data_IF_749974857672
#
_entry.id   IF_749974857672
#
_cell.length_a   1.000
_cell.length_b   1.000
_cell.length_c   1.000
_cell.angle_alpha   90.00
_cell.angle_beta   90.00
_cell.angle_gamma   90.00
#
_symmetry.space_group_name_H-M   'P 1'
#
loop_
_entity.id
_entity.type
_entity.pdbx_description
1 polymer ?
#
# COMPACT_ATOMS: atom_id res chain seq x y z
N UNK A 1 37.39 28.64 9.92
CA UNK A 1 35.79 28.69 9.21
C UNK A 1 36.03 27.90 8.10
N UNK A 2 36.06 26.63 7.62
CA UNK A 2 36.17 25.73 6.58
C UNK A 2 35.85 24.16 6.94
N UNK A 3 35.53 24.01 7.72
CA UNK A 3 34.79 22.37 8.35
C UNK A 3 33.50 22.02 8.76
N UNK A 4 32.82 23.76 8.67
CA UNK A 4 31.08 23.09 8.59
C UNK A 4 30.13 22.93 7.69
N UNK A 5 30.95 23.00 6.55
CA UNK A 5 30.04 22.68 5.00
C UNK A 5 30.20 21.76 4.49
N UNK A 6 30.72 20.68 4.94
CA UNK A 6 30.80 19.28 4.75
C UNK A 6 29.77 18.31 5.36
N UNK A 7 29.46 18.94 6.43
CA UNK A 7 28.23 17.99 7.37
C UNK A 7 26.60 18.42 6.80
N UNK A 8 26.60 19.63 6.51
CA UNK A 8 25.34 19.92 5.45
C UNK A 8 24.56 19.02 4.35
N UNK A 9 25.98 18.80 3.71
CA UNK A 9 25.60 18.30 2.15
C UNK A 9 24.98 16.45 2.32
N UNK A 10 25.49 15.91 3.95
CA UNK A 10 25.22 14.54 3.78
C UNK A 10 23.78 14.45 4.18
N UNK A 11 22.90 15.22 4.54
CA UNK A 11 21.66 15.34 5.34
C UNK A 11 20.32 14.83 4.05
N UNK A 12 20.67 14.79 2.76
CA UNK A 12 19.70 14.88 1.62
C UNK A 12 19.79 14.03 1.30
N UNK A 13 20.69 12.83 1.54
CA UNK A 13 20.25 11.45 0.82
C UNK A 13 19.67 10.31 1.07
N UNK A 14 18.59 10.77 2.57
CA UNK A 14 17.60 10.11 2.75
C UNK A 14 16.31 10.89 2.41
N UNK A 15 15.57 10.89 1.22
CA UNK A 15 14.50 9.67 1.46
C UNK A 15 14.56 9.17 -0.10
N UNK A 16 15.51 8.47 -0.81
CA UNK A 16 15.19 7.20 -1.89
C UNK A 16 15.18 6.19 -1.51
N UNK A 17 14.20 5.67 -0.35
CA UNK A 17 14.82 4.42 0.03
C UNK A 17 13.62 3.58 -0.98
N UNK A 18 14.28 3.33 -1.66
CA UNK A 18 13.37 1.63 -2.28
C UNK A 18 12.57 1.02 -1.43
N UNK A 19 11.20 1.35 -1.99
CA UNK A 19 9.58 1.02 -0.96
C UNK A 19 9.46 -0.31 -1.57
N UNK A 20 10.07 -0.66 -2.56
CA UNK A 20 9.76 -1.76 -3.50
C UNK A 20 9.80 -3.29 -3.22
N UNK A 21 9.49 -3.61 -1.47
CA UNK A 21 9.83 -4.79 -1.07
C UNK A 21 8.59 -4.94 -0.29
N UNK A 22 7.74 -3.77 0.02
CA UNK A 22 7.25 -3.77 1.59
C UNK A 22 5.93 -4.50 1.84
N UNK A 23 5.37 -4.80 1.01
CA UNK A 23 3.84 -5.29 1.43
C UNK A 23 3.93 -6.81 2.43
N UNK A 24 4.36 -7.46 2.34
CA UNK A 24 4.82 -8.78 2.88
C UNK A 24 5.30 -8.53 4.50
N UNK A 25 6.29 -7.60 4.40
CA UNK A 25 7.19 -6.93 5.78
C UNK A 25 6.34 -6.16 6.36
N UNK A 26 5.12 -5.33 5.82
CA UNK A 26 4.13 -4.68 5.99
C UNK A 26 3.29 -5.28 6.83
N UNK A 27 2.27 -6.50 5.96
CA UNK A 27 1.89 -7.33 7.06
C UNK A 27 2.52 -7.56 8.51
N UNK A 28 3.88 -8.40 8.31
CA UNK A 28 4.29 -8.66 8.85
C UNK A 28 4.45 -7.29 10.81
N UNK A 29 4.75 -6.68 9.95
CA UNK A 29 4.84 -5.12 10.93
C UNK A 29 3.90 -4.55 11.44
N UNK A 30 2.41 -5.13 10.76
CA UNK A 30 1.23 -4.58 11.60
C UNK A 30 0.35 -5.45 12.01
N UNK A 31 1.12 -6.89 12.01
CA UNK A 31 0.41 -7.73 12.92
C UNK A 31 -0.55 -8.61 11.95
N UNK A 32 -0.57 -8.08 10.82
CA UNK A 32 -1.57 -8.87 10.00
C UNK A 32 -1.33 -10.16 9.52
N UNK A 33 -0.32 -10.22 9.42
CA UNK A 33 0.07 -12.15 9.04
C UNK A 33 -0.86 -13.10 9.89
N UNK A 34 -0.57 -14.23 9.38
CA UNK A 34 -1.31 -15.77 10.16
C UNK A 34 -0.93 -15.79 11.15
N UNK A 35 -1.73 -15.61 12.53
CA UNK A 35 -1.70 -15.82 13.81
C UNK A 35 -1.02 -14.43 14.40
N UNK A 36 -1.08 -13.31 13.39
CA UNK A 36 -0.18 -12.36 14.66
C UNK A 36 -1.46 -11.83 15.30
N UNK A 37 -0.99 -10.90 16.09
CA UNK A 37 -2.26 -9.74 16.98
C UNK A 37 -3.37 -9.37 16.32
N UNK A 38 -2.90 -8.87 15.05
CA UNK A 38 -4.08 -8.66 14.29
C UNK A 38 -4.58 -9.09 13.13
N UNK A 39 -4.46 -9.95 12.99
CA UNK A 39 -4.58 -11.07 12.10
C UNK A 39 -6.03 -11.26 10.80
N UNK A 40 -5.70 -10.18 9.48
CA UNK A 40 -6.80 -9.87 8.84
C UNK A 40 -7.37 -11.38 8.03
N UNK A 41 -8.52 -11.45 8.72
CA UNK A 41 -9.13 -12.98 8.45
C UNK A 41 -10.90 -12.13 7.38
N UNK A 42 -11.06 -13.17 6.61
CA UNK A 42 -12.60 -13.11 6.22
C UNK A 42 -13.23 -13.87 7.04
N UNK A 43 -14.67 -12.87 7.57
CA UNK A 43 -15.04 -11.92 7.01
C UNK A 43 -14.24 -10.73 7.50
N UNK A 44 -13.99 -9.94 6.69
CA UNK A 44 -13.33 -8.69 7.19
C UNK A 44 -14.85 -7.71 7.49
N UNK A 45 -13.81 -6.75 8.08
CA UNK A 45 -14.80 -5.71 9.09
C UNK A 45 -14.00 -4.59 9.42
N UNK A 46 -14.64 -3.75 9.28
CA UNK A 46 -14.20 -1.82 8.82
C UNK A 46 -13.87 -1.71 10.71
N UNK A 47 -14.36 -2.29 11.64
CA UNK A 47 -14.03 -1.68 13.03
C UNK A 47 -12.64 -2.49 13.38
N UNK A 48 -13.06 -3.30 12.76
CA UNK A 48 -11.90 -4.96 13.45
C UNK A 48 -10.68 -4.30 12.73
N UNK A 49 -10.79 -4.34 11.69
CA UNK A 49 -9.93 -4.39 10.65
C UNK A 49 -8.90 -2.84 9.99
N UNK A 50 -10.02 -1.84 10.11
CA UNK A 50 -9.58 -0.72 9.36
C UNK A 50 -8.53 -0.28 9.56
N UNK A 51 -8.10 -0.34 10.95
CA UNK A 51 -6.91 0.56 11.11
C UNK A 51 -5.50 -0.60 10.66
N UNK A 52 -5.85 -1.84 11.02
CA UNK A 52 -4.61 -3.07 10.41
C UNK A 52 -4.35 -2.94 8.75
N UNK A 53 -5.75 -2.80 8.21
CA UNK A 53 -5.48 -2.86 6.49
C UNK A 53 -4.78 -1.22 6.64
N UNK A 54 -5.30 -0.02 7.31
CA UNK A 54 -4.43 1.40 6.71
C UNK A 54 -3.00 0.88 7.09
N UNK A 55 -2.30 0.53 7.92
CA UNK A 55 -1.39 0.13 8.21
C UNK A 55 -0.31 -0.67 7.26
N UNK A 56 -0.98 -1.60 6.79
CA UNK A 56 -0.65 -2.38 5.80
C UNK A 56 -0.02 -1.52 4.49
N UNK A 57 -1.39 -1.08 3.83
CA UNK A 57 -1.28 -0.08 3.08
C UNK A 57 -0.64 1.10 2.83
N UNK A 58 -0.72 1.58 4.09
CA UNK A 58 0.55 2.73 4.08
C UNK A 58 2.07 2.54 4.38
N UNK A 59 2.56 1.03 4.77
CA UNK A 59 3.42 1.07 5.17
C UNK A 59 4.21 0.27 3.75
N UNK A 60 3.26 -0.46 2.98
CA UNK A 60 3.59 -1.03 1.42
C UNK A 60 3.53 -0.20 0.82
N UNK A 61 3.24 1.43 0.91
CA UNK A 61 3.31 2.81 -0.03
C UNK A 61 2.56 2.24 -1.10
N UNK A 62 1.27 1.87 -0.55
CA UNK A 62 -0.53 1.56 -1.32
C UNK A 62 -1.22 3.21 -1.17
N UNK A 63 -1.02 3.31 -0.26
CA UNK A 63 -1.85 4.67 0.42
C UNK A 63 -0.76 6.06 0.90
N UNK A 64 -0.98 6.91 1.14
CA UNK A 64 -0.64 8.06 2.13
C UNK A 64 -1.17 8.32 3.20
N UNK A 65 -0.84 8.89 4.30
CA UNK A 65 -1.13 9.30 5.35
C UNK A 65 -3.05 9.30 5.76
N UNK A 66 -3.05 9.77 4.30
CA UNK A 66 -4.72 10.59 4.67
C UNK A 66 -5.50 8.78 4.14
N UNK A 67 -5.04 8.42 3.75
CA UNK A 67 -5.92 7.15 2.90
C UNK A 67 -5.40 7.19 1.29
N UNK A 68 -5.28 8.06 0.73
CA UNK A 68 -4.91 8.07 -0.67
C UNK A 68 -4.39 7.60 -1.59
N UNK A 69 -4.47 6.96 -2.65
CA UNK A 69 -3.94 5.26 -3.35
C UNK A 69 -2.57 6.41 -4.37
N UNK A 70 -1.39 5.95 -3.66
CA UNK A 70 -0.31 6.49 -4.39
C UNK A 70 -0.41 5.45 -6.06
N UNK A 71 -1.05 6.18 -7.17
CA UNK A 71 -1.08 4.93 -8.32
C UNK A 71 0.23 4.85 -8.90
N UNK A 72 0.88 5.53 -8.48
CA UNK A 72 2.53 4.84 -9.56
C UNK A 72 3.01 3.67 -8.49
N UNK A 73 2.87 3.73 -7.45
CA UNK A 73 3.14 2.56 -6.85
C UNK A 73 2.38 1.36 -6.73
N UNK A 74 1.08 1.65 -6.73
CA UNK A 74 0.23 0.38 -7.29
C UNK A 74 0.83 -0.13 -8.82
N UNK A 75 0.74 0.68 -9.70
CA UNK A 75 1.23 0.51 -10.77
C UNK A 75 2.59 -0.59 -10.40
N UNK A 76 3.51 0.49 -10.00
CA UNK A 76 4.61 -0.13 -9.55
C UNK A 76 4.43 -2.27 -9.19
N UNK A 77 3.74 -2.07 -8.29
CA UNK A 77 3.12 -3.43 -7.57
C UNK A 77 2.62 -3.95 -8.69
N UNK A 78 1.73 -3.74 -9.20
CA UNK A 78 0.62 -4.96 -10.17
C UNK A 78 2.02 -5.20 -11.47
N UNK A 79 2.80 -5.03 -11.93
CA UNK A 79 3.85 -4.76 -13.03
C UNK A 79 4.86 -5.36 -12.40
N UNK A 80 5.38 -5.51 -11.51
CA UNK A 80 6.77 -6.43 -10.91
C UNK A 80 5.97 -7.57 -10.54
N UNK A 81 5.27 -7.40 -9.56
CA UNK A 81 4.73 -8.74 -8.49
C UNK A 81 3.44 -9.77 -9.40
N UNK A 82 2.74 -9.05 -10.05
CA UNK A 82 1.04 -9.62 -10.79
C UNK A 82 1.67 -9.91 -12.49
N UNK A 83 2.74 -9.21 -13.13
CA UNK A 83 3.09 -9.23 -14.54
C UNK A 83 1.48 -9.08 -15.20
N UNK A 84 1.05 -8.26 -14.81
CA UNK A 84 -0.30 -7.37 -15.41
C UNK A 84 0.23 -6.17 -16.46
N UNK A 85 -0.73 -6.13 -17.49
CA UNK A 85 -0.18 -5.32 -18.26
C UNK A 85 -0.71 -4.12 -18.08
N UNK A 86 -0.44 -2.63 -18.80
CA UNK A 86 -0.64 -1.57 -18.22
C UNK A 86 -2.07 -1.14 -18.44
N UNK A 87 -3.00 -1.76 -19.45
CA UNK A 87 -4.49 -1.95 -19.73
C UNK A 87 -5.10 -2.27 -18.07
N UNK A 88 -4.42 -3.70 -17.47
CA UNK A 88 -5.48 -3.95 -16.60
C UNK A 88 -5.20 -3.34 -15.61
N UNK A 89 -3.96 -2.64 -15.25
CA UNK A 89 -3.60 -2.00 -13.95
C UNK A 89 -4.54 -0.58 -14.14
N UNK A 90 -4.66 -0.15 -15.47
CA UNK A 90 -5.28 1.38 -15.81
C UNK A 90 -7.03 1.05 -15.39
N UNK A 91 -7.28 -0.39 -15.87
CA UNK A 91 -8.62 -0.64 -15.32
C UNK A 91 -8.64 -0.14 -13.45
N UNK A 92 -7.72 -1.15 -12.75
CA UNK A 92 -7.97 -1.60 -11.32
C UNK A 92 -7.92 -0.24 -10.95
N UNK A 93 -6.68 0.70 -11.35
CA UNK A 93 -6.86 2.10 -10.83
C UNK A 93 -8.11 2.98 -11.09
N UNK A 94 -8.75 2.91 -11.80
CA UNK A 94 -9.90 3.87 -12.46
C UNK A 94 -11.09 2.89 -11.65
N UNK A 95 -11.15 1.50 -11.27
CA UNK A 95 -11.80 1.20 -10.58
C UNK A 95 -11.97 1.55 -8.84
N UNK A 96 -10.75 1.35 -8.48
CA UNK A 96 -10.41 1.32 -7.24
C UNK A 96 -9.95 2.61 -6.97
N UNK A 97 -9.77 3.13 -7.12
CA UNK A 97 -8.68 4.59 -6.86
C UNK A 97 -9.13 5.64 -6.39
N UNK A 98 -10.96 5.75 -6.64
CA UNK A 98 -11.86 6.71 -5.85
C UNK A 98 -11.85 6.26 -4.42
N UNK A 99 -11.26 7.63 -3.85
CA UNK A 99 -11.84 7.76 -2.26
C UNK A 99 -12.73 7.71 -2.10
N UNK A 100 -13.31 6.69 -1.20
CA UNK A 100 -14.48 6.31 -1.00
C UNK A 100 -14.35 6.20 0.82
N UNK A 101 -15.18 6.79 1.85
CA UNK A 101 -15.22 6.43 3.18
C UNK A 101 -14.74 8.19 3.65
N UNK A 102 -15.31 8.37 5.54
CA UNK A 102 -14.95 9.26 5.64
C UNK A 102 -13.58 9.72 6.24
N UNK A 103 -13.19 8.39 7.02
CA UNK A 103 -11.77 8.30 7.65
C UNK A 103 -10.96 7.86 6.87
N UNK A 104 -9.43 7.93 7.44
CA UNK A 104 -8.23 7.13 6.46
C UNK A 104 -8.44 5.79 6.73
N UNK A 105 -9.04 5.35 7.32
CA UNK A 105 -9.53 3.72 7.47
C UNK A 105 -9.99 3.24 6.86
N UNK A 106 -11.16 4.15 6.93
CA UNK A 106 -12.15 3.92 5.78
C UNK A 106 -12.21 3.29 4.15
N UNK A 107 -11.54 4.93 4.14
CA UNK A 107 -10.78 4.82 2.44
C UNK A 107 -9.80 3.91 2.81
N UNK A 108 -8.66 3.11 3.11
CA UNK A 108 -8.36 2.38 2.94
C UNK A 108 -8.88 1.06 3.10
N UNK A 109 -9.67 0.31 3.91
CA UNK A 109 -10.46 -0.32 3.79
C UNK A 109 -11.45 -0.98 2.82
N UNK A 110 -11.85 0.37 1.93
CA UNK A 110 -12.76 0.38 1.18
C UNK A 110 -12.05 -0.15 -0.27
N UNK A 111 -10.79 0.64 -0.63
CA UNK A 111 -9.57 0.39 -1.23
C UNK A 111 -9.20 -1.18 -1.30
N UNK A 112 -8.91 -1.28 -0.22
CA UNK A 112 -8.51 -2.90 0.23
C UNK A 112 -9.60 -4.13 -0.38
N UNK A 113 -10.87 -4.02 -0.16
CA UNK A 113 -11.64 -4.42 -0.92
C UNK A 113 -11.86 -4.87 -1.67
N UNK A 114 -11.95 -3.25 -2.79
CA UNK A 114 -11.72 -3.39 -4.37
C UNK A 114 -10.55 -3.81 -5.21
N UNK A 115 -9.83 -3.71 -4.83
CA UNK A 115 -8.12 -4.73 -5.03
C UNK A 115 -8.43 -5.82 -5.00
N UNK A 116 -9.18 -6.52 -3.96
CA UNK A 116 -9.16 -7.86 -3.78
C UNK A 116 -10.69 -8.40 -5.17
N UNK A 117 -11.04 -7.66 -4.74
CA UNK A 117 -12.85 -8.15 -5.73
C UNK A 117 -12.27 -8.08 -7.41
N UNK A 118 -10.97 -7.35 -7.57
CA UNK A 118 -10.66 -6.92 -9.04
C UNK A 118 -9.12 -7.36 -8.79
N UNK A 119 -8.75 -8.39 -8.98
CA UNK A 119 -7.80 -9.46 -9.19
C UNK A 119 -7.40 -8.98 -11.29
N UNK A 120 -6.01 -8.94 -11.44
CA UNK A 120 -5.74 -8.85 -12.78
C UNK A 120 -5.99 -9.93 -13.87
N UNK A 121 -6.50 -10.33 -14.71
CA UNK A 121 -7.07 -11.31 -15.89
C UNK A 121 -5.90 -12.34 -15.96
N UNK A 122 -4.70 -11.71 -16.10
CA UNK A 122 -3.72 -12.97 -15.67
C UNK A 122 -3.57 -13.57 -14.80
N UNK A 123 -4.64 -13.65 -13.79
CA UNK A 123 -4.60 -15.00 -12.45
C UNK A 123 -5.43 -15.62 -12.60
N UNK A 124 -5.86 -15.90 -13.66
CA UNK A 124 -7.06 -17.31 -13.55
C UNK A 124 -6.12 -18.47 -13.89
N UNK A 125 -6.10 -19.33 -12.64
CA UNK A 125 -5.12 -20.82 -12.97
C UNK A 125 -6.08 -21.45 -14.16
#
# INVERSE_FOLDING_TARGET
>A
MKSFVVLLVIYLQVWAGDTYSDLGQAIQECGAGRGGANEVKEPMDLQKHGATIFCMLNKGGIVNENGDMIENNVREIYYRKVSATEKEVDAVIQKCGTKNGKTREEVAFNLFICLQASPPETKKP
#
